data_IF_993541791149
#
_entry.id   IF_993541791149
#
_cell.length_a   1.000
_cell.length_b   1.000
_cell.length_c   1.000
_cell.angle_alpha   90.00
_cell.angle_beta   90.00
_cell.angle_gamma   90.00
#
_symmetry.space_group_name_H-M   'P 1'
#
loop_
_entity.id
_entity.type
_entity.pdbx_description
1 polymer ?
#
# COMPACT_ATOMS: atom_id res chain seq x y z
N UNK A 1 -7.18 -9.44 -0.45
CA UNK A 1 -5.61 -8.82 -1.14
C UNK A 1 -5.49 -7.50 -0.16
N UNK A 2 -4.61 -7.40 -0.22
CA UNK A 2 -3.95 -5.87 0.61
C UNK A 2 -3.85 -5.02 -0.15
N UNK A 3 -4.67 -3.57 -0.23
CA UNK A 3 -4.68 -2.85 -1.97
C UNK A 3 -3.68 -1.24 -1.46
N UNK A 4 -3.07 -1.04 -2.49
CA UNK A 4 -2.09 0.29 -2.17
C UNK A 4 -2.67 1.00 -3.46
N UNK A 5 -2.77 2.29 -3.17
CA UNK A 5 -3.02 3.51 -3.93
C UNK A 5 -2.22 4.40 -4.57
N UNK A 6 -1.62 4.59 -6.04
CA UNK A 6 -0.72 5.77 -6.14
C UNK A 6 -1.62 6.95 -6.21
N UNK A 7 -1.41 8.13 -5.44
CA UNK A 7 -1.93 9.68 -5.58
C UNK A 7 -0.62 10.18 -5.63
N UNK A 8 -0.79 11.88 -6.30
CA UNK A 8 -0.61 12.62 -6.41
C UNK A 8 -1.33 13.18 -7.89
N UNK A 9 0.25 14.48 -7.74
CA UNK A 9 -0.46 15.17 -9.36
C UNK A 9 -0.25 14.98 -10.81
N UNK A 10 -0.54 15.20 -11.79
CA UNK A 10 -0.21 15.09 -12.86
C UNK A 10 1.55 15.25 -13.34
N UNK A 11 1.83 13.82 -14.12
CA UNK A 11 3.09 14.68 -14.27
C UNK A 11 4.43 14.15 -13.25
N UNK A 12 3.65 14.33 -12.07
CA UNK A 12 4.84 13.48 -10.92
C UNK A 12 5.47 12.21 -10.81
N UNK A 13 5.05 11.52 -11.90
CA UNK A 13 5.49 10.07 -12.46
C UNK A 13 4.89 8.96 -11.81
N UNK A 14 3.38 9.27 -11.46
CA UNK A 14 2.72 7.94 -10.97
C UNK A 14 2.62 7.12 -12.36
N UNK A 15 2.24 7.52 -13.18
CA UNK A 15 1.73 6.26 -14.03
C UNK A 15 3.33 5.38 -14.71
N UNK A 16 4.34 6.04 -14.59
CA UNK A 16 6.13 5.86 -15.01
C UNK A 16 6.45 4.67 -13.33
N UNK A 17 5.75 5.06 -12.36
CA UNK A 17 5.62 4.12 -10.55
C UNK A 17 4.85 2.91 -11.07
N UNK A 18 3.67 3.18 -11.67
CA UNK A 18 2.84 1.63 -11.55
C UNK A 18 3.73 0.68 -12.64
N UNK A 19 3.83 1.11 -14.04
CA UNK A 19 4.42 0.04 -14.79
C UNK A 19 5.80 -0.11 -13.87
N UNK A 20 6.23 0.72 -13.33
CA UNK A 20 7.71 -0.52 -13.26
C UNK A 20 7.49 -0.89 -12.10
N UNK A 21 6.35 -0.70 -10.83
CA UNK A 21 6.14 -1.64 -10.11
C UNK A 21 5.11 -2.60 -9.93
N UNK A 22 3.94 -2.66 -11.26
CA UNK A 22 3.55 -3.91 -11.84
C UNK A 22 4.27 -4.92 -13.15
N UNK A 23 4.60 -5.97 -12.45
CA UNK A 23 5.12 -6.54 -13.54
C UNK A 23 4.37 -6.71 -14.44
N UNK A 24 4.99 -6.51 -16.11
CA UNK A 24 4.39 -6.58 -17.29
C UNK A 24 4.00 -8.27 -17.35
N UNK A 25 3.25 -8.66 -17.15
CA UNK A 25 2.51 -9.74 -18.16
C UNK A 25 1.42 -10.51 -17.07
N UNK A 26 0.62 -9.41 -16.37
CA UNK A 26 -0.61 -10.03 -16.09
C UNK A 26 -1.81 -9.27 -17.02
N UNK A 27 -2.50 -10.00 -17.94
CA UNK A 27 -3.15 -9.39 -18.29
C UNK A 27 -4.19 -9.19 -17.78
N UNK A 28 -5.02 -7.98 -17.68
CA UNK A 28 -5.94 -7.84 -16.86
C UNK A 28 -7.31 -8.68 -16.55
N UNK A 29 -7.25 -8.99 -15.85
CA UNK A 29 -8.10 -10.05 -14.73
C UNK A 29 -9.29 -9.35 -15.11
N UNK A 30 -10.51 -9.98 -16.17
CA UNK A 30 -11.89 -9.41 -16.24
C UNK A 30 -12.60 -9.54 -15.28
N UNK A 31 -12.52 -8.72 -14.05
CA UNK A 31 -12.97 -8.49 -12.75
C UNK A 31 -14.67 -8.22 -13.48
N UNK A 32 -15.66 -9.27 -12.89
CA UNK A 32 -16.74 -8.70 -13.90
C UNK A 32 -17.76 -7.91 -12.95
N UNK A 33 -17.42 -6.51 -12.68
CA UNK A 33 -17.81 -5.73 -11.94
C UNK A 33 -17.05 -4.27 -12.25
N UNK A 34 -16.13 -3.86 -12.79
CA UNK A 34 -15.41 -2.64 -13.21
C UNK A 34 -16.51 -1.58 -13.79
N UNK A 35 -16.68 -0.47 -12.98
CA UNK A 35 -17.11 0.67 -13.56
C UNK A 35 -16.04 1.13 -14.23
N UNK A 36 -15.96 2.68 -14.39
CA UNK A 36 -14.95 3.16 -15.40
C UNK A 36 -14.24 3.65 -14.47
N UNK A 37 -12.76 2.49 -13.53
CA UNK A 37 -11.96 2.53 -12.78
C UNK A 37 -10.49 2.69 -12.66
N UNK A 38 -10.32 3.02 -12.25
CA UNK A 38 -8.46 3.25 -11.82
C UNK A 38 -7.86 1.75 -12.35
N UNK A 39 -6.68 2.28 -12.79
CA UNK A 39 -6.10 1.42 -13.30
C UNK A 39 -5.76 -0.02 -11.94
N UNK A 40 -5.91 -1.16 -12.40
CA UNK A 40 -6.01 -2.38 -11.32
C UNK A 40 -4.90 -3.03 -11.62
N UNK A 41 -3.81 -3.39 -10.87
CA UNK A 41 -2.74 -3.93 -11.36
C UNK A 41 -2.29 -4.89 -9.84
N UNK A 42 -1.28 -6.16 -10.28
CA UNK A 42 -0.81 -6.83 -9.00
C UNK A 42 0.49 -6.28 -8.95
N UNK A 43 1.08 -5.80 -7.87
CA UNK A 43 2.72 -5.43 -7.53
C UNK A 43 2.86 -6.32 -6.14
N UNK A 44 4.00 -6.46 -5.89
CA UNK A 44 4.90 -7.60 -4.85
C UNK A 44 5.34 -6.67 -3.59
N UNK A 45 5.23 -7.09 -2.61
CA UNK A 45 6.45 -7.02 -1.33
C UNK A 45 7.22 -7.87 -1.29
N UNK A 46 8.86 -7.29 -0.94
CA UNK A 46 9.51 -8.44 -0.96
C UNK A 46 9.83 -8.82 0.58
N UNK A 47 9.90 -10.17 0.98
CA UNK A 47 10.34 -10.78 2.16
C UNK A 47 11.21 -11.72 1.94
N UNK A 48 11.88 -11.97 3.33
CA UNK A 48 12.82 -13.04 3.53
C UNK A 48 12.51 -14.70 3.22
N UNK A 49 12.40 -15.62 2.40
CA UNK A 49 11.80 -16.44 1.83
C UNK A 49 12.58 -17.44 3.09
N UNK A 50 11.55 -18.67 3.80
CA UNK A 50 11.81 -19.32 5.00
C UNK A 50 12.49 -20.70 4.11
N UNK A 51 12.38 -20.57 3.28
CA UNK A 51 13.34 -21.47 2.41
C UNK A 51 14.66 -21.90 3.00
N UNK A 52 15.39 -20.48 3.03
CA UNK A 52 16.57 -20.14 3.67
C UNK A 52 16.74 -21.36 4.63
N UNK A 53 16.19 -21.42 5.32
CA UNK A 53 16.54 -21.98 6.64
C UNK A 53 16.42 -23.99 6.44
N UNK A 54 16.48 -24.23 4.79
CA UNK A 54 16.08 -25.50 4.94
C UNK A 54 17.40 -25.86 3.60
N UNK A 55 17.45 -27.06 3.46
CA UNK A 55 18.27 -27.95 2.28
C UNK A 55 17.63 -27.33 1.45
N UNK A 56 16.06 -27.57 1.23
CA UNK A 56 15.23 -28.11 -0.06
C UNK A 56 14.90 -26.44 -0.21
N UNK A 57 15.21 -25.52 -1.50
CA UNK A 57 14.71 -24.28 -1.56
C UNK A 57 13.02 -24.14 -2.23
N UNK A 58 12.22 -23.39 -2.17
CA UNK A 58 10.90 -23.67 -2.34
C UNK A 58 10.80 -23.61 -3.90
N UNK A 59 9.69 -24.03 -4.15
CA UNK A 59 9.51 -24.44 -5.94
C UNK A 59 8.20 -23.36 -6.55
N UNK A 60 8.19 -22.51 -5.38
CA UNK A 60 7.23 -21.38 -5.94
C UNK A 60 7.88 -20.28 -6.79
N UNK A 61 6.79 -19.75 -8.08
CA UNK A 61 7.19 -19.02 -8.69
C UNK A 61 7.36 -17.31 -7.90
N UNK A 62 6.95 -17.16 -7.24
CA UNK A 62 6.97 -15.45 -6.39
C UNK A 62 8.23 -15.95 -5.54
N UNK A 63 9.35 -16.62 -5.37
CA UNK A 63 10.47 -16.72 -5.10
C UNK A 63 11.66 -16.84 -5.76
N UNK A 64 12.05 -15.69 -5.52
CA UNK A 64 13.92 -15.96 -6.43
C UNK A 64 15.10 -15.50 -5.40
N UNK A 65 15.93 -16.35 -5.66
CA UNK A 65 16.81 -16.57 -4.37
C UNK A 65 16.71 -16.34 -3.20
N UNK A 66 15.40 -16.99 -3.08
CA UNK A 66 15.44 -16.87 -1.34
C UNK A 66 14.49 -15.29 -0.88
N UNK A 67 13.91 -14.19 -1.60
CA UNK A 67 13.22 -13.64 -1.45
C UNK A 67 12.17 -13.69 -2.06
N UNK A 68 11.19 -13.58 -1.17
CA UNK A 68 9.65 -14.07 -1.18
C UNK A 68 8.96 -12.82 -2.14
N UNK A 69 8.22 -12.63 -3.01
CA UNK A 69 7.50 -11.47 -3.36
C UNK A 69 5.91 -12.04 -3.38
N UNK A 70 5.45 -11.30 -2.01
CA UNK A 70 4.01 -11.51 -1.89
C UNK A 70 3.08 -10.42 -2.19
N UNK A 71 2.15 -10.90 -3.14
CA UNK A 71 1.45 -10.55 -4.13
C UNK A 71 0.34 -9.03 -3.41
N UNK A 72 0.35 -8.11 -3.63
CA UNK A 72 -0.76 -6.86 -3.46
C UNK A 72 -1.34 -6.00 -4.77
N UNK A 73 -2.53 -5.89 -4.45
CA UNK A 73 -3.52 -4.96 -5.24
C UNK A 73 -2.57 -3.69 -5.74
N UNK A 74 -2.24 -2.79 -6.42
CA UNK A 74 -2.02 -1.84 -6.69
C UNK A 74 -2.51 -0.73 -7.64
N UNK A 75 -3.64 0.24 -7.13
CA UNK A 75 -4.28 1.20 -7.90
C UNK A 75 -3.41 2.81 -8.59
N UNK A 76 -3.60 2.66 -9.70
CA UNK A 76 -3.19 4.02 -10.19
C UNK A 76 -4.43 4.87 -10.45
N UNK A 77 -4.59 5.68 -9.47
CA UNK A 77 -5.27 6.98 -9.37
C UNK A 77 -5.03 8.20 -10.20
N UNK A 78 -5.75 8.35 -11.35
CA UNK A 78 -5.80 9.56 -11.87
C UNK A 78 -5.22 11.14 -11.23
N UNK A 79 -4.25 11.55 -11.86
CA UNK A 79 -3.53 12.72 -11.10
C UNK A 79 -4.68 13.88 -10.00
N UNK A 80 -4.56 13.99 -9.23
CA UNK A 80 -5.49 14.91 -8.66
C UNK A 80 -4.80 16.20 -8.63
N UNK A 81 -5.65 17.67 -9.14
CA UNK A 81 -5.43 18.79 -8.81
C UNK A 81 -6.10 19.83 -8.01
N UNK A 82 -5.56 20.51 -7.33
CA UNK A 82 -6.13 21.40 -6.30
C UNK A 82 -7.79 21.85 -6.47
N UNK A 83 -8.46 21.60 -5.98
CA UNK A 83 -10.32 21.76 -5.73
C UNK A 83 -10.78 20.81 -6.20
N UNK A 84 -9.98 19.36 -6.09
CA UNK A 84 -10.77 18.07 -6.46
C UNK A 84 -11.78 17.58 -5.84
N UNK A 85 -11.99 18.07 -4.47
CA UNK A 85 -12.89 17.76 -3.22
C UNK A 85 -14.28 18.66 -4.07
N UNK A 86 -14.26 19.51 -4.56
CA UNK A 86 -15.24 20.84 -5.29
C UNK A 86 -16.36 20.26 -6.04
N UNK A 87 -15.93 18.74 -6.51
CA UNK A 87 -16.57 18.19 -7.65
C UNK A 87 -16.67 18.35 -8.89
N UNK A 88 -15.30 19.54 -8.87
CA UNK A 88 -15.19 19.93 -10.37
C UNK A 88 -14.30 18.95 -11.33
N UNK A 89 -14.87 18.47 -12.00
CA UNK A 89 -14.39 17.17 -13.24
C UNK A 89 -14.76 15.61 -12.42
N UNK A 90 -13.64 14.88 -12.45
CA UNK A 90 -13.79 13.36 -12.17
C UNK A 90 -13.21 13.70 -10.66
N UNK A 91 -12.57 14.77 -10.28
CA UNK A 91 -12.05 14.49 -8.83
C UNK A 91 -12.32 13.29 -7.70
N UNK A 92 -14.45 13.49 -7.06
CA UNK A 92 -14.60 12.95 -6.61
C UNK A 92 -14.44 11.32 -6.73
N UNK A 93 -14.64 10.97 -7.99
CA UNK A 93 -14.34 9.87 -8.34
C UNK A 93 -12.88 9.26 -7.94
N UNK A 94 -11.80 9.89 -7.90
CA UNK A 94 -10.52 9.33 -7.76
C UNK A 94 -10.01 9.35 -6.48
N UNK A 95 -10.78 10.17 -5.48
CA UNK A 95 -10.86 10.28 -3.98
C UNK A 95 -11.51 9.06 -3.38
N UNK A 96 -12.48 8.66 -4.26
CA UNK A 96 -13.47 7.92 -4.03
C UNK A 96 -12.60 6.32 -3.95
N UNK A 97 -11.83 6.65 -5.25
CA UNK A 97 -11.06 5.19 -5.44
C UNK A 97 -9.44 5.36 -4.39
N UNK A 98 -9.52 6.05 -4.01
CA UNK A 98 -8.65 6.43 -3.04
C UNK A 98 -9.10 6.11 -1.44
N UNK A 99 -10.15 6.28 -1.31
CA UNK A 99 -11.23 5.85 -0.26
C UNK A 99 -11.41 4.03 -0.02
N UNK A 100 -10.88 3.59 -0.77
CA UNK A 100 -10.97 1.61 -1.18
C UNK A 100 -9.66 1.29 -1.01
N UNK A 101 -8.69 2.06 -1.17
CA UNK A 101 -7.30 1.45 -0.49
C UNK A 101 -7.12 1.34 0.92
N UNK A 102 -6.29 0.71 1.20
CA UNK A 102 -5.74 0.06 2.47
C UNK A 102 -4.47 0.78 2.84
N UNK A 103 -3.94 1.27 2.07
CA UNK A 103 -2.27 2.58 2.43
C UNK A 103 -2.64 3.82 0.53
N UNK A 104 -1.63 4.79 0.99
CA UNK A 104 -1.62 5.33 -0.47
C UNK A 104 0.06 5.76 -0.50
N UNK A 105 0.32 5.53 -1.34
CA UNK A 105 1.24 6.30 -1.95
C UNK A 105 1.52 7.81 -2.80
N UNK A 106 2.01 8.81 -1.84
CA UNK A 106 1.72 9.71 -2.24
C UNK A 106 2.84 10.20 -3.40
N UNK A 107 3.08 10.27 -4.39
CA UNK A 107 3.99 10.35 -5.55
C UNK A 107 4.34 12.02 -5.68
N UNK A 108 5.39 12.32 -5.51
CA UNK A 108 5.73 13.87 -5.59
C UNK A 108 6.91 14.02 -6.21
N UNK A 109 6.96 15.03 -6.77
CA UNK A 109 8.22 15.43 -7.81
C UNK A 109 9.15 15.97 -7.14
N UNK A 110 9.82 15.56 -6.71
CA UNK A 110 11.03 15.55 -5.91
C UNK A 110 12.03 17.01 -6.47
N UNK A 111 12.06 16.71 -8.05
CA UNK A 111 12.99 17.90 -8.71
C UNK A 111 12.68 19.23 -8.91
N UNK A 112 11.02 19.64 -8.21
CA UNK A 112 10.59 20.87 -8.52
C UNK A 112 10.13 20.77 -9.94
N UNK A 113 10.49 20.43 -11.15
CA UNK A 113 9.92 20.59 -12.21
C UNK A 113 8.31 20.68 -13.05
N UNK A 114 7.72 20.45 -11.96
CA UNK A 114 6.27 20.82 -11.88
C UNK A 114 5.57 21.37 -11.50
N UNK A 115 4.49 22.20 -11.60
CA UNK A 115 3.96 23.51 -10.87
C UNK A 115 2.82 22.70 -10.09
N UNK A 116 2.00 22.87 -9.23
CA UNK A 116 0.52 22.75 -8.62
C UNK A 116 -0.29 21.90 -9.75
N UNK A 117 -0.45 22.31 -10.68
CA UNK A 117 -1.31 21.75 -12.04
C UNK A 117 -0.76 20.48 -12.64
N UNK A 118 0.61 20.16 -11.97
CA UNK A 118 1.44 19.20 -12.76
C UNK A 118 1.84 19.30 -14.34
N UNK A 119 1.59 21.49 -14.91
CA UNK A 119 2.42 21.43 -16.10
C UNK A 119 3.84 21.91 -15.87
N UNK A 120 4.39 21.25 -17.02
CA UNK A 120 6.10 21.62 -16.73
C UNK A 120 7.08 22.73 -16.18
N UNK A 121 7.67 22.87 -15.74
CA UNK A 121 8.94 23.99 -14.88
C UNK A 121 9.66 23.83 -15.30
N UNK A 122 11.20 24.92 -14.99
CA UNK A 122 12.13 24.64 -14.61
C UNK A 122 12.49 23.65 -13.49
N UNK A 123 13.15 22.76 -13.30
CA UNK A 123 13.81 22.38 -12.10
C UNK A 123 14.10 22.74 -11.22
N UNK A 124 13.55 22.64 -10.09
CA UNK A 124 14.40 23.50 -8.63
C UNK A 124 13.22 24.71 -8.53
N UNK A 125 12.36 24.71 -9.37
CA UNK A 125 11.39 26.23 -9.72
C UNK A 125 10.44 26.29 -8.58
N UNK A 126 9.38 24.57 -8.17
CA UNK A 126 8.61 24.73 -7.89
C UNK A 126 8.78 24.11 -6.70
N UNK A 127 8.45 24.86 -5.39
CA UNK A 127 8.62 23.64 -4.00
C UNK A 127 7.85 22.25 -3.68
N UNK A 128 8.46 21.20 -3.91
CA UNK A 128 7.60 20.33 -4.15
C UNK A 128 7.39 19.86 -2.31
N UNK A 129 7.56 20.72 -1.63
CA UNK A 129 7.02 20.48 -0.16
C UNK A 129 5.35 20.37 -0.15
N UNK A 130 5.23 21.44 -0.78
CA UNK A 130 3.48 21.97 -1.33
C UNK A 130 2.90 20.68 -1.55
N UNK A 131 3.20 20.00 -2.06
CA UNK A 131 2.99 18.82 -3.06
C UNK A 131 2.71 17.66 -1.75
N UNK A 132 3.30 17.85 -0.97
CA UNK A 132 3.07 16.78 0.46
C UNK A 132 1.79 16.78 1.00
N UNK A 133 1.65 17.56 1.12
CA UNK A 133 -0.58 17.88 2.61
C UNK A 133 -1.19 18.15 1.41
N UNK A 134 -0.80 18.14 -0.05
CA UNK A 134 -2.09 18.52 -0.64
C UNK A 134 -3.18 17.15 -0.86
N UNK A 135 -2.17 15.97 -1.10
CA UNK A 135 -3.75 14.52 -1.32
C UNK A 135 -4.05 14.62 0.25
N UNK A 136 -3.38 14.91 1.33
CA UNK A 136 -4.20 15.09 2.80
C UNK A 136 -5.07 15.80 2.51
N UNK A 137 -4.76 16.96 2.72
CA UNK A 137 -6.18 17.98 2.43
C UNK A 137 -7.01 18.00 1.52
N UNK A 138 -6.99 17.85 0.53
CA UNK A 138 -8.06 16.84 -0.25
C UNK A 138 -9.00 16.05 -0.34
N UNK A 139 -8.61 15.08 0.73
CA UNK A 139 -8.81 13.79 1.16
C UNK A 139 -9.84 14.60 2.25
N UNK A 140 -9.30 15.19 3.67
CA UNK A 140 -9.87 15.43 4.30
C UNK A 140 -11.17 16.42 4.29
N UNK A 141 -10.87 17.33 3.37
CA UNK A 141 -11.72 17.91 2.57
C UNK A 141 -13.66 17.43 1.75
N UNK A 142 -13.01 16.49 1.02
CA UNK A 142 -13.92 15.28 0.45
C UNK A 142 -14.24 14.99 1.60
N UNK A 143 -13.40 13.82 2.90
CA UNK A 143 -14.47 13.20 3.70
C UNK A 143 -15.18 14.39 4.75
N UNK A 144 -14.83 15.49 5.42
CA UNK A 144 -15.76 16.48 5.34
C UNK A 144 -16.83 16.44 4.68
N UNK A 145 -16.95 16.87 3.15
CA UNK A 145 -17.86 16.65 2.54
C UNK A 145 -18.85 15.64 2.48
N UNK A 146 -18.79 14.54 2.32
CA UNK A 146 -19.37 13.21 2.84
C UNK A 146 -19.97 13.28 4.39
N UNK A 147 -19.48 13.52 5.24
CA UNK A 147 -20.02 13.93 6.43
C UNK A 147 -21.27 14.74 6.40
N UNK A 148 -20.64 15.90 5.65
CA UNK A 148 -21.78 17.09 5.69
C UNK A 148 -22.77 16.91 5.08
N UNK A 149 -22.92 16.15 3.78
CA UNK A 149 -23.81 15.80 3.45
C UNK A 149 -24.80 15.48 3.84
N UNK A 150 -24.54 13.80 4.16
CA UNK A 150 -25.05 13.06 5.30
C UNK A 150 -25.78 13.67 6.76
N UNK A 151 -25.30 15.06 7.11
CA UNK A 151 -25.83 15.45 8.38
C UNK A 151 -26.93 15.57 8.78
N UNK A 152 -27.91 16.15 7.59
CA UNK A 152 -29.24 16.59 7.94
C UNK A 152 -30.17 14.92 8.09
N UNK A 153 -29.50 13.83 7.66
CA UNK A 153 -30.29 12.51 7.72
C UNK A 153 -29.95 12.07 9.15
N UNK A 154 -28.63 12.56 9.61
CA UNK A 154 -27.92 12.63 11.17
C UNK A 154 -29.32 12.88 11.95
N UNK A 155 -29.10 14.34 11.86
CA UNK A 155 -30.23 15.47 12.65
C UNK A 155 -31.06 14.86 12.33
N UNK A 156 -31.89 14.33 11.72
CA UNK A 156 -33.38 13.84 11.13
C UNK A 156 -33.54 12.77 12.36
N UNK A 157 -33.00 11.28 12.47
CA UNK A 157 -32.80 10.28 13.11
C UNK A 157 -32.82 10.96 14.43
N UNK A 158 -32.42 11.78 15.36
CA UNK A 158 -32.16 12.06 16.55
C UNK A 158 -32.53 12.68 17.19
N UNK A 159 -33.89 12.29 16.24
CA UNK A 159 -35.19 12.94 17.00
C UNK A 159 -36.52 11.75 17.45
N UNK A 160 -35.79 10.47 16.78
CA UNK A 160 -36.19 9.15 17.87
C UNK A 160 -35.62 8.89 19.20
N UNK A 161 -36.80 8.24 20.07
CA UNK A 161 -36.20 8.01 21.30
C UNK A 161 -34.98 6.89 21.22
N UNK A 162 -35.03 6.24 20.37
CA UNK A 162 -34.28 4.97 19.96
C UNK A 162 -32.81 5.63 19.00
N UNK A 163 -32.34 6.80 19.09
CA UNK A 163 -31.15 7.11 18.53
C UNK A 163 -30.19 6.81 18.93
N UNK A 164 -29.36 6.49 18.30
CA UNK A 164 -27.68 6.21 18.72
C UNK A 164 -26.67 6.74 17.88
N UNK A 165 -25.43 7.91 18.37
CA UNK A 165 -25.13 8.72 17.93
C UNK A 165 -23.90 7.87 17.35
N UNK A 166 -23.66 7.04 17.84
CA UNK A 166 -22.25 6.19 17.53
C UNK A 166 -22.09 5.45 16.22
N UNK A 167 -23.77 5.05 16.59
CA UNK A 167 -24.20 4.34 15.40
C UNK A 167 -24.26 4.60 13.96
N UNK A 168 -24.92 5.62 14.10
CA UNK A 168 -25.27 6.62 12.70
C UNK A 168 -24.28 7.25 12.77
N UNK A 169 -22.93 8.05 12.51
CA UNK A 169 -21.90 8.00 12.29
C UNK A 169 -21.21 6.81 11.98
N UNK A 170 -21.66 5.59 12.73
CA UNK A 170 -20.74 4.48 11.28
C UNK A 170 -21.16 3.94 10.31
N UNK A 171 -22.59 4.26 10.38
CA UNK A 171 -23.35 3.94 8.91
C UNK A 171 -22.83 5.04 7.92
N UNK A 172 -22.43 6.13 8.27
CA UNK A 172 -21.92 7.14 7.25
C UNK A 172 -20.44 6.89 6.83
N UNK A 173 -19.74 6.69 8.11
CA UNK A 173 -18.23 6.58 7.85
C UNK A 173 -17.50 5.16 7.26
N UNK A 174 -18.13 3.91 7.56
CA UNK A 174 -18.49 2.81 6.69
C UNK A 174 -18.47 2.90 5.46
N UNK A 175 -19.30 4.19 4.69
CA UNK A 175 -19.49 4.20 2.87
C UNK A 175 -18.26 4.76 2.68
N UNK A 176 -17.00 5.11 3.24
CA UNK A 176 -15.63 5.51 2.89
C UNK A 176 -14.89 4.55 3.01
N UNK A 177 -15.16 3.76 3.85
CA UNK A 177 -14.00 2.75 4.32
C UNK A 177 -13.58 2.43 5.31
N UNK A 178 -14.25 3.26 6.42
CA UNK A 178 -13.59 3.15 7.74
C UNK A 178 -14.27 1.94 8.43
N UNK A 179 -13.90 0.69 9.42
CA UNK A 179 -14.72 0.03 10.16
C UNK A 179 -15.10 0.71 11.03
N UNK A 180 -16.12 -0.18 12.01
CA UNK A 180 -16.50 0.27 13.15
C UNK A 180 -15.96 0.33 14.17
N UNK A 181 -14.89 -0.73 14.14
CA UNK A 181 -13.37 -0.26 14.83
C UNK A 181 -12.28 1.11 15.00
N UNK A 182 -12.59 1.68 13.85
CA UNK A 182 -11.86 2.98 13.49
C UNK A 182 -13.02 4.00 13.79
N UNK A 183 -13.88 4.22 13.71
CA UNK A 183 -14.67 4.62 14.07
C UNK A 183 -14.96 4.80 15.41
N UNK A 184 -15.06 4.24 15.92
CA UNK A 184 -15.08 3.70 17.44
C UNK A 184 -14.00 4.14 18.42
N UNK A 185 -12.32 4.32 17.66
CA UNK A 185 -11.47 4.71 18.27
C UNK A 185 -11.17 6.02 18.05
N UNK A 186 -11.31 6.82 16.81
CA UNK A 186 -11.69 8.30 16.61
C UNK A 186 -12.54 8.86 17.55
N UNK A 187 -13.65 8.46 17.61
CA UNK A 187 -14.93 9.14 18.87
C UNK A 187 -14.17 9.02 20.13
N UNK A 188 -13.53 7.34 20.75
CA UNK A 188 -12.70 7.96 21.78
C UNK A 188 -11.74 8.87 22.34
N UNK A 189 -10.86 9.40 20.81
CA UNK A 189 -10.41 10.48 21.25
C UNK A 189 -10.50 11.85 21.21
N UNK A 190 -11.85 12.38 20.45
CA UNK A 190 -12.58 13.16 20.24
C UNK A 190 -13.50 13.66 21.50
N UNK A 191 -13.56 15.04 21.85
CA UNK A 191 -14.33 15.80 22.63
C UNK A 191 -15.58 16.44 22.24
N UNK A 192 -16.84 15.28 21.77
CA UNK A 192 -17.97 15.61 21.41
C UNK A 192 -19.49 15.86 21.60
N UNK A 193 -20.39 16.18 21.24
CA UNK A 193 -21.56 16.18 21.66
C UNK A 193 -22.24 15.06 21.18
N UNK A 194 -23.00 13.97 22.31
CA UNK A 194 -24.25 13.25 21.26
C UNK A 194 -25.28 14.27 20.71
N UNK A 195 -25.33 15.41 20.82
CA UNK A 195 -26.56 15.85 19.94
C UNK A 195 -26.18 16.68 18.38
N UNK A 196 -26.52 16.22 17.32
CA UNK A 196 -25.79 16.44 16.19
C UNK A 196 -25.99 17.63 16.01
N UNK A 197 -26.95 18.32 16.37
CA UNK A 197 -27.10 19.80 16.14
C UNK A 197 -26.07 20.51 17.30
N UNK A 198 -25.56 20.20 18.01
CA UNK A 198 -23.91 21.07 18.67
C UNK A 198 -22.97 21.04 18.04
N UNK A 199 -23.02 20.25 17.16
CA UNK A 199 -21.50 19.95 15.65
C UNK A 199 -21.63 21.24 14.41
N UNK A 200 -20.20 21.78 14.77
CA UNK A 200 -19.91 22.85 13.95
C UNK A 200 -19.45 22.03 12.49
N UNK A 201 -19.05 22.71 11.00
CA UNK A 201 -18.48 22.69 10.58
C UNK A 201 -16.74 21.88 10.92
N UNK A 202 -16.69 22.85 11.50
CA UNK A 202 -14.76 22.25 12.39
C UNK A 202 -14.94 21.31 13.19
N UNK A 203 -16.25 20.73 13.82
CA UNK A 203 -16.20 19.53 14.20
C UNK A 203 -16.27 18.58 13.47
N UNK A 204 -16.69 18.44 12.21
CA UNK A 204 -17.38 17.79 11.27
C UNK A 204 -15.87 17.47 10.18
N UNK A 205 -15.35 18.62 10.16
CA UNK A 205 -13.85 18.51 10.03
C UNK A 205 -12.75 17.70 10.26
N UNK A 206 -12.80 17.96 11.59
CA UNK A 206 -12.10 17.18 12.74
C UNK A 206 -11.93 16.25 12.86
N UNK A 207 -13.37 15.29 12.54
CA UNK A 207 -13.85 13.89 12.81
C UNK A 207 -13.17 13.19 11.52
N UNK A 208 -13.24 14.00 10.54
CA UNK A 208 -13.12 13.39 8.53
C UNK A 208 -11.39 13.05 8.68
N UNK A 209 -10.55 14.31 9.27
CA UNK A 209 -9.13 14.55 9.46
C UNK A 209 -8.74 13.12 10.14
N UNK A 210 -9.62 12.76 11.81
CA UNK A 210 -9.17 11.92 11.86
C UNK A 210 -9.62 10.84 11.45
N UNK A 211 -10.35 10.24 10.67
CA UNK A 211 -10.45 9.34 10.07
C UNK A 211 -9.64 9.08 9.27
N UNK A 212 -9.42 9.45 8.43
CA UNK A 212 -8.50 9.66 7.22
C UNK A 212 -6.97 9.48 7.57
N UNK A 213 -6.78 10.20 8.60
CA UNK A 213 -5.55 9.81 9.58
C UNK A 213 -5.20 8.11 9.93
N UNK A 214 -6.41 7.83 10.26
CA UNK A 214 -6.64 6.23 11.23
C UNK A 214 -6.53 5.02 9.74
N UNK A 215 -7.28 5.59 8.63
CA UNK A 215 -7.89 4.58 7.91
C UNK A 215 -6.69 4.96 6.14
N UNK A 216 -6.70 5.85 6.01
CA UNK A 216 -5.82 6.20 4.87
C UNK A 216 -4.15 6.68 5.09
N UNK A 217 -3.99 5.71 5.81
CA UNK A 217 -2.19 6.23 6.00
C UNK A 217 -1.32 6.40 4.53
N UNK A 218 -0.60 7.45 4.53
CA UNK A 218 0.19 7.79 3.35
C UNK A 218 1.91 7.57 3.57
N UNK A 219 2.44 6.79 2.76
CA UNK A 219 3.87 7.09 2.07
C UNK A 219 4.13 8.07 1.39
N UNK A 220 5.05 9.10 1.18
CA UNK A 220 5.47 10.14 0.58
C UNK A 220 6.34 9.00 -0.75
N UNK A 221 6.54 9.52 -1.86
CA UNK A 221 7.61 8.73 -2.40
C UNK A 221 7.91 9.92 -3.20
N UNK A 222 8.98 10.49 -2.79
CA UNK A 222 9.95 11.56 -3.46
C UNK A 222 10.95 11.05 -5.09
N UNK A 223 9.78 11.10 -5.66
CA UNK A 223 10.52 10.86 -6.90
C UNK A 223 10.92 11.36 -8.00
N UNK A 224 11.46 10.94 -8.80
CA UNK A 224 12.63 11.64 -10.04
C UNK A 224 14.08 12.04 -8.88
N UNK A 225 14.34 11.58 -8.11
CA UNK A 225 15.64 11.89 -7.39
C UNK A 225 16.62 11.98 -7.93
N UNK A 226 17.04 11.22 -9.25
CA UNK A 226 17.82 11.08 -9.83
C UNK A 226 18.37 12.20 -10.74
N UNK A 227 17.42 13.27 -10.73
CA UNK A 227 17.40 14.50 -11.42
C UNK A 227 16.88 15.77 -10.19
N UNK A 228 16.93 15.07 -9.29
CA UNK A 228 16.15 16.49 -8.31
C UNK A 228 17.65 17.13 -7.61
N UNK A 229 17.42 18.42 -7.17
CA UNK A 229 18.18 18.83 -6.21
C UNK A 229 18.37 18.34 -4.80
N UNK A 230 19.75 17.99 -4.44
CA UNK A 230 19.67 17.37 -3.21
C UNK A 230 18.53 17.81 -2.05
N UNK A 231 18.74 19.41 -2.13
CA UNK A 231 17.65 19.76 -1.10
C UNK A 231 16.50 19.92 -0.69
N UNK A 232 16.32 18.77 -1.87
CA UNK A 232 14.75 19.24 -2.34
C UNK A 232 14.17 17.81 -1.76
N UNK A 233 15.08 16.84 -2.08
CA UNK A 233 14.81 15.21 -1.08
C UNK A 233 15.15 15.54 0.05
N UNK A 234 15.69 16.24 0.85
CA UNK A 234 15.82 16.32 2.28
C UNK A 234 14.77 17.45 3.05
N UNK A 235 14.47 18.55 2.43
CA UNK A 235 13.49 19.28 2.51
C UNK A 235 11.76 18.43 2.67
N UNK A 236 11.72 17.17 1.78
CA UNK A 236 10.75 16.41 1.51
C UNK A 236 10.45 15.72 3.42
N UNK A 237 11.65 15.20 3.15
CA UNK A 237 11.72 14.20 4.51
C UNK A 237 11.79 14.48 5.58
N UNK A 238 12.10 16.21 5.90
CA UNK A 238 11.56 17.04 7.01
C UNK A 238 10.52 17.49 6.72
N UNK A 239 9.48 17.32 5.88
CA UNK A 239 8.18 17.52 5.90
C UNK A 239 7.31 16.32 6.41
N UNK A 240 7.40 14.99 6.17
CA UNK A 240 6.13 14.06 6.32
C UNK A 240 7.23 12.66 7.12
N UNK A 241 6.14 12.58 8.23
CA UNK A 241 6.99 11.35 8.98
C UNK A 241 7.53 10.13 8.06
N UNK A 242 6.87 9.92 7.12
CA UNK A 242 7.49 8.76 5.82
C UNK A 242 7.63 9.35 4.22
N UNK A 243 8.73 9.17 4.35
CA UNK A 243 9.52 9.65 2.87
C UNK A 243 10.21 8.49 2.11
N UNK A 244 10.20 7.94 1.19
CA UNK A 244 11.34 7.46 -0.06
C UNK A 244 11.06 7.84 -0.76
N UNK A 245 12.53 8.18 -0.87
CA UNK A 245 13.28 8.50 -2.44
C UNK A 245 13.07 7.70 -3.56
N UNK A 246 12.74 8.40 -4.57
CA UNK A 246 12.80 6.95 -5.67
C UNK A 246 12.94 7.33 -7.28
N UNK A 247 13.18 6.68 -8.05
CA UNK A 247 13.88 6.87 -9.61
C UNK A 247 12.37 5.74 -10.28
N UNK A 248 11.07 6.17 -10.34
CA UNK A 248 10.28 5.10 -11.27
C UNK A 248 10.90 4.93 -12.59
N UNK A 249 11.73 6.15 -13.19
CA UNK A 249 11.97 5.68 -14.26
C UNK A 249 13.52 4.84 -14.58
N UNK A 250 14.12 5.01 -13.43
CA UNK A 250 15.32 4.38 -13.56
C UNK A 250 14.85 2.77 -12.87
N UNK A 251 13.73 2.29 -12.00
CA UNK A 251 13.09 1.65 -12.44
C UNK A 251 12.92 0.37 -13.14
N UNK A 252 12.01 1.03 -13.77
CA UNK A 252 11.45 0.67 -15.28
C UNK A 252 12.52 0.51 -16.25
N UNK A 253 13.41 1.41 -16.30
CA UNK A 253 14.84 1.17 -17.13
C UNK A 253 15.73 0.10 -16.87
N UNK A 254 15.68 -0.23 -15.61
CA UNK A 254 16.38 -1.84 -15.11
C UNK A 254 15.64 -3.23 -15.41
N UNK A 255 14.42 -3.07 -15.29
CA UNK A 255 13.71 -4.24 -15.11
C UNK A 255 13.41 -4.57 -16.38
N UNK A 256 13.38 -3.56 -17.59
CA UNK A 256 13.87 -3.70 -19.02
C UNK A 256 14.81 -4.24 -19.72
N UNK A 257 15.70 -3.38 -18.99
CA UNK A 257 17.23 -4.17 -19.05
C UNK A 257 17.40 -5.42 -18.69
N UNK A 258 16.81 -5.75 -17.72
CA UNK A 258 16.82 -6.94 -17.31
C UNK A 258 16.74 -8.44 -17.82
N UNK A 259 14.83 -8.19 -18.42
CA UNK A 259 14.45 -9.23 -19.15
C UNK A 259 14.82 -9.03 -20.87
N UNK A 260 16.01 -8.38 -20.99
CA UNK A 260 16.36 -8.86 -22.03
C UNK A 260 18.00 -9.02 -21.85
N UNK A 261 18.04 -9.71 -20.56
CA UNK A 261 19.46 -9.86 -20.19
C UNK A 261 20.58 -9.04 -20.08
N UNK A 262 20.64 -7.63 -20.07
CA UNK A 262 21.59 -6.67 -20.44
C UNK A 262 22.19 -6.44 -18.98
N UNK A 263 20.99 -6.35 -18.15
CA UNK A 263 21.83 -6.39 -16.71
C UNK A 263 21.25 -7.92 -16.04
N UNK A 264 22.08 -8.22 -14.65
CA UNK A 264 21.58 -9.14 -14.15
C UNK A 264 20.87 -8.09 -12.80
N UNK A 265 19.74 -7.83 -12.28
CA UNK A 265 18.63 -7.69 -11.46
C UNK A 265 17.42 -7.73 -10.93
N UNK A 266 17.26 -8.21 -9.71
CA UNK A 266 15.76 -8.36 -9.46
C UNK A 266 15.05 -7.12 -9.20
N UNK A 267 14.14 -6.71 -9.13
CA UNK A 267 13.03 -5.29 -8.73
C UNK A 267 13.31 -5.22 -7.00
N UNK A 268 13.92 -4.50 -6.72
CA UNK A 268 14.39 -3.80 -5.29
C UNK A 268 15.38 -4.37 -4.97
N UNK A 269 16.52 -4.79 -5.52
CA UNK A 269 17.73 -5.28 -5.46
C UNK A 269 18.69 -3.49 -5.03
N UNK A 270 19.28 -3.90 -3.85
CA UNK A 270 20.27 -2.38 -3.69
C UNK A 270 21.10 -2.35 -4.57
N UNK A 271 21.65 -2.73 -5.52
CA UNK A 271 22.22 -3.00 -6.63
C UNK A 271 22.49 -3.65 -7.50
N UNK A 272 23.15 -3.73 -9.17
CA UNK A 272 22.34 -4.68 -9.99
C UNK A 272 24.01 -4.58 -10.76
N UNK A 273 24.25 -5.74 -12.06
CA UNK A 273 25.19 -5.68 -12.26
C UNK A 273 25.22 -5.63 -13.85
N UNK A 274 26.12 -5.09 -14.89
CA UNK A 274 25.87 -4.54 -16.08
C UNK A 274 26.36 -6.51 -16.66
N UNK A 275 25.58 -7.20 -17.35
CA UNK A 275 25.81 -8.39 -18.48
C UNK A 275 26.26 -7.96 -19.60
N UNK A 276 25.80 -7.33 -20.37
CA UNK A 276 26.12 -7.08 -21.35
C UNK A 276 26.79 -5.74 -22.06
N UNK A 277 26.48 -5.38 -23.11
CA UNK A 277 27.81 -3.99 -23.86
C UNK A 277 26.63 -2.90 -23.96
N UNK A 278 26.19 -2.16 -22.67
CA UNK A 278 25.41 -1.19 -23.49
C UNK A 278 26.33 -0.23 -24.16
N UNK A 279 25.26 1.06 -25.27
CA UNK A 279 25.62 1.76 -25.98
C UNK A 279 26.43 2.91 -24.85
N UNK A 280 27.14 4.21 -24.96
CA UNK A 280 27.33 5.08 -24.53
C UNK A 280 26.24 5.71 -23.64
N UNK A 281 24.74 6.06 -24.42
CA UNK A 281 23.90 6.71 -23.59
C UNK A 281 23.07 5.63 -22.64
N UNK A 282 23.22 4.28 -22.85
CA UNK A 282 22.66 3.53 -21.59
C UNK A 282 23.46 3.27 -20.85
N UNK A 283 24.74 3.18 -20.80
CA UNK A 283 25.95 3.49 -19.58
C UNK A 283 25.47 4.51 -18.76
N UNK A 284 25.50 5.94 -19.52
CA UNK A 284 24.81 6.91 -18.38
C UNK A 284 24.43 7.16 -18.02
N UNK A 285 22.82 6.38 -18.67
CA UNK A 285 21.41 5.90 -18.04
C UNK A 285 21.70 5.02 -16.95
N UNK A 286 22.42 3.76 -17.05
CA UNK A 286 22.73 3.61 -15.75
C UNK A 286 23.41 3.83 -14.58
N UNK A 287 24.70 4.45 -15.38
CA UNK A 287 25.06 5.26 -13.99
C UNK A 287 24.53 6.10 -13.28
N UNK A 288 23.61 6.85 -13.93
CA UNK A 288 22.81 7.96 -13.02
C UNK A 288 21.54 6.98 -11.92
N UNK A 289 21.10 6.00 -12.26
CA UNK A 289 20.38 4.69 -11.52
C UNK A 289 21.22 4.36 -10.29
N UNK A 290 22.41 3.72 -10.77
CA UNK A 290 23.56 3.37 -9.98
C UNK A 290 23.71 4.34 -8.77
N UNK A 291 24.18 5.73 -8.89
CA UNK A 291 24.22 6.65 -8.19
C UNK A 291 22.99 7.16 -7.37
N UNK A 292 21.57 6.79 -7.51
CA UNK A 292 20.68 6.86 -6.78
C UNK A 292 20.38 5.45 -5.53
N UNK A 293 20.33 4.41 -6.50
CA UNK A 293 21.04 2.92 -5.33
C UNK A 293 21.91 3.27 -4.59
N UNK A 294 23.20 4.19 -4.91
CA UNK A 294 24.17 3.97 -3.83
C UNK A 294 24.09 4.72 -2.80
N UNK A 295 23.04 5.71 -3.21
CA UNK A 295 22.81 7.10 -2.51
C UNK A 295 21.55 6.56 -1.19
N UNK A 296 20.52 5.80 -1.85
CA UNK A 296 19.12 5.08 -0.82
C UNK A 296 19.30 4.00 -0.63
N UNK A 297 20.24 3.39 -1.04
CA UNK A 297 19.30 1.57 -0.86
C UNK A 297 19.00 0.71 -1.63
N UNK A 298 18.56 1.71 -2.96
CA UNK A 298 17.99 0.97 -4.49
C UNK A 298 17.19 2.12 -5.10
N UNK A 299 16.38 1.65 -5.75
CA UNK A 299 15.61 2.29 -6.60
C UNK A 299 14.46 3.24 -5.82
N UNK A 300 14.07 3.16 -4.82
CA UNK A 300 12.68 3.37 -4.11
C UNK A 300 11.28 2.78 -4.21
N UNK A 301 11.73 1.97 -5.77
CA UNK A 301 10.09 1.84 -5.58
C UNK A 301 9.66 0.37 -5.20
N UNK A 302 10.18 -0.61 -4.94
CA UNK A 302 10.31 -1.45 -3.87
C UNK A 302 10.36 -1.35 -2.43
N UNK A 303 10.89 -0.13 -2.08
CA UNK A 303 11.46 0.32 -0.52
C UNK A 303 9.86 1.04 -0.24
N UNK A 304 9.28 1.52 -1.28
CA UNK A 304 7.92 2.34 -1.04
C UNK A 304 6.72 1.47 -0.82
N UNK A 305 7.07 0.25 -1.27
CA UNK A 305 5.82 -0.63 -1.05
C UNK A 305 6.54 -1.54 -0.14
N UNK A 306 7.25 -2.15 0.14
CA UNK A 306 7.76 -2.01 1.76
C UNK A 306 7.39 -2.04 3.07
N UNK A 307 7.69 -0.62 2.63
CA UNK A 307 7.48 0.34 3.78
C UNK A 307 6.11 0.62 3.91
N UNK A 308 5.15 0.59 3.17
CA UNK A 308 3.94 1.01 3.33
C UNK A 308 3.10 -0.29 3.92
N UNK A 309 3.37 -1.41 3.50
CA UNK A 309 3.75 -3.14 4.08
C UNK A 309 3.54 -2.79 5.18
N UNK A 310 4.82 -3.55 5.51
CA UNK A 310 5.41 -3.64 6.61
C UNK A 310 5.57 -2.86 7.42
N UNK A 311 6.16 -1.83 7.61
CA UNK A 311 6.50 -0.63 8.16
C UNK A 311 5.20 0.11 8.68
N UNK A 312 4.18 0.93 7.70
CA UNK A 312 3.03 1.23 8.11
C UNK A 312 1.72 0.40 8.42
N UNK A 313 1.89 -0.29 7.33
CA UNK A 313 0.29 -1.36 8.01
C UNK A 313 0.86 -2.22 8.71
N UNK A 314 1.86 -2.33 9.57
CA UNK A 314 2.54 -3.57 10.17
C UNK A 314 1.78 -4.88 9.88
N UNK A 315 2.45 -5.35 8.89
CA UNK A 315 2.16 -6.54 8.38
C UNK A 315 3.13 -7.63 8.73
N UNK A 316 3.21 -8.76 8.55
CA UNK A 316 3.56 -9.68 8.43
C UNK A 316 3.39 -11.14 7.49
N UNK A 317 4.56 -11.49 7.12
CA UNK A 317 4.28 -12.29 5.81
C UNK A 317 4.48 -14.27 6.77
N UNK A 318 3.16 -14.33 6.60
CA UNK A 318 3.19 -16.11 7.47
C UNK A 318 2.53 -17.44 5.94
N UNK A 319 3.54 -18.03 6.22
CA UNK A 319 3.68 -19.65 5.70
C UNK A 319 2.79 -20.66 5.47
N UNK A 320 1.73 -21.07 5.34
CA UNK A 320 0.56 -21.70 5.45
C UNK A 320 1.10 -23.27 4.54
N UNK A 321 1.06 -24.05 5.55
CA UNK A 321 1.53 -25.78 5.05
C UNK A 321 0.89 -26.28 5.31
N UNK A 322 1.16 -27.66 4.62
CA UNK A 322 -0.13 -29.05 5.00
C UNK A 322 0.59 -30.04 5.71
N UNK A 323 2.00 -29.94 5.12
CA UNK A 323 3.06 -31.03 6.02
C UNK A 323 3.80 -30.01 6.47
N UNK A 324 3.66 -30.17 8.04
CA UNK A 324 4.94 -29.38 9.03
C UNK A 324 6.16 -30.01 9.47
N UNK A 325 6.66 -31.29 8.28
CA UNK A 325 7.72 -31.93 8.47
C UNK A 325 8.55 -31.52 7.48
N UNK A 326 7.95 -31.50 5.77
CA UNK A 326 8.89 -31.13 4.24
C UNK A 326 8.50 -29.40 4.13
N UNK A 327 7.08 -29.06 5.01
CA UNK A 327 7.15 -27.51 4.69
C UNK A 327 6.05 -27.58 3.24
N UNK A 328 5.72 -28.38 2.78
CA UNK A 328 4.33 -28.82 1.28
C UNK A 328 3.52 -28.70 1.35
N UNK A 329 2.31 -28.46 0.12
CA UNK A 329 1.04 -28.85 0.33
C UNK A 329 0.97 -30.04 0.34
N UNK A 330 -0.28 -30.53 -0.20
CA UNK A 330 -0.56 -31.85 -0.66
C UNK A 330 -0.36 -32.44 -2.11
N UNK A 331 0.31 -31.10 -2.62
CA UNK A 331 0.84 -31.59 -3.98
C UNK A 331 2.42 -31.91 -3.62
N UNK A 332 2.46 -31.81 -2.58
CA UNK A 332 4.23 -31.76 -2.58
C UNK A 332 4.71 -30.48 -2.92
N UNK A 333 4.39 -29.25 -3.24
CA UNK A 333 5.03 -27.97 -3.44
C UNK A 333 5.48 -27.46 -2.05
N UNK A 334 6.70 -27.16 -2.10
CA UNK A 334 7.40 -26.37 -1.17
C UNK A 334 7.14 -25.14 -0.66
N UNK A 335 6.28 -24.67 0.39
CA UNK A 335 6.12 -23.28 0.66
C UNK A 335 5.12 -22.94 -1.09
N UNK A 336 4.63 -23.67 -1.33
CA UNK A 336 3.10 -22.37 -1.93
C UNK A 336 2.87 -21.24 -2.10
N UNK A 337 2.44 -20.53 -0.78
CA UNK A 337 1.87 -19.41 -0.44
C UNK A 337 2.83 -18.95 0.64
N UNK A 338 2.16 -17.71 0.41
CA UNK A 338 2.36 -16.28 1.21
C UNK A 338 1.29 -15.40 1.76
N UNK A 339 1.40 -15.28 3.05
CA UNK A 339 0.12 -14.13 3.28
C UNK A 339 0.63 -13.12 3.85
N UNK A 340 -0.21 -11.94 3.73
CA UNK A 340 -0.10 -11.11 4.51
C UNK A 340 -1.07 -10.60 5.40
N UNK A 341 -0.51 -10.31 6.63
CA UNK A 341 -1.42 -10.55 7.83
C UNK A 341 -0.98 -9.31 8.98
N UNK A 342 -2.15 -8.63 9.73
CA UNK A 342 -1.73 -7.94 10.66
C UNK A 342 -0.50 -8.10 11.83
N UNK A 343 0.51 -7.43 12.11
CA UNK A 343 1.75 -8.31 13.59
C UNK A 343 1.03 -8.66 14.56
N UNK A 344 -0.37 -8.31 14.90
CA UNK A 344 -1.16 -9.30 16.12
C UNK A 344 -2.07 -10.36 15.52
N UNK A 345 -1.57 -10.92 14.26
CA UNK A 345 -2.77 -11.97 13.55
C UNK A 345 -2.19 -13.36 14.63
N UNK A 346 -3.43 -14.50 14.51
CA UNK A 346 -3.25 -15.60 15.07
C UNK A 346 -3.43 -16.88 13.90
N UNK A 347 -3.17 -18.31 14.65
CA UNK A 347 -3.15 -19.30 13.41
C UNK A 347 -5.35 -19.18 12.83
N UNK A 348 -6.03 -19.04 13.80
CA UNK A 348 -7.15 -18.42 13.10
C UNK A 348 -7.16 -17.35 12.28
N UNK A 349 -6.91 -16.29 12.33
CA UNK A 349 -6.81 -15.57 11.23
C UNK A 349 -6.37 -16.11 9.85
N UNK A 350 -4.69 -17.00 9.97
CA UNK A 350 -4.16 -17.02 8.83
C UNK A 350 -5.19 -18.54 8.43
N UNK A 351 -5.99 -19.72 8.99
CA UNK A 351 -6.90 -20.21 8.35
C UNK A 351 -7.88 -19.03 7.53
N UNK A 352 -8.49 -18.41 8.24
CA UNK A 352 -9.50 -17.15 7.53
C UNK A 352 -8.73 -16.78 6.28
N UNK A 353 -7.69 -16.67 6.34
CA UNK A 353 -6.79 -16.10 5.34
C UNK A 353 -6.51 -16.74 3.96
N UNK A 354 -6.42 -18.38 4.36
CA UNK A 354 -6.45 -19.29 3.34
C UNK A 354 -7.53 -19.53 2.92
N UNK A 355 -8.60 -20.00 3.58
CA UNK A 355 -10.43 -20.06 2.91
C UNK A 355 -10.92 -20.03 4.32
N UNK A 356 -12.36 -19.56 4.42
CA UNK A 356 -13.24 -19.64 5.18
C UNK A 356 -13.58 -21.09 5.46
N UNK A 357 -13.64 -21.75 5.11
CA UNK A 357 -13.85 -22.92 5.40
C UNK A 357 -12.99 -23.98 6.38
N UNK A 358 -11.68 -23.11 6.18
CA UNK A 358 -10.89 -23.67 6.97
C UNK A 358 -10.69 -23.43 8.21
N UNK A 359 -10.93 -21.96 8.37
CA UNK A 359 -11.36 -20.86 9.72
C UNK A 359 -12.61 -21.65 10.23
N UNK A 360 -13.77 -21.82 9.68
CA UNK A 360 -14.89 -21.79 10.24
C UNK A 360 -14.93 -23.85 10.79
N UNK A 361 -14.16 -24.24 10.53
CA UNK A 361 -13.49 -25.83 10.51
C UNK A 361 -11.98 -26.11 11.73
N UNK A 362 -11.75 -24.79 11.87
CA UNK A 362 -10.37 -24.90 12.87
C UNK A 362 -10.42 -25.51 13.93
N UNK A 363 -9.18 -26.39 14.14
CA UNK A 363 -9.08 -26.99 15.40
C UNK A 363 -7.88 -27.03 15.76
N UNK A 364 -6.54 -26.29 15.41
CA UNK A 364 -5.40 -25.78 16.08
C UNK A 364 -4.84 -26.06 15.14
N UNK A 365 -3.36 -25.06 15.03
CA UNK A 365 -2.13 -25.01 14.37
C UNK A 365 -1.00 -25.51 15.13
N UNK A 366 0.08 -25.77 13.98
CA UNK A 366 1.21 -26.33 14.63
C UNK A 366 2.70 -25.68 13.92
N UNK A 367 3.33 -24.83 14.76
CA UNK A 367 4.55 -24.18 14.27
C UNK A 367 5.47 -25.21 13.52
N UNK A 368 5.75 -25.38 12.50
CA UNK A 368 6.28 -26.32 11.42
C UNK A 368 7.72 -25.77 11.34
N UNK A 369 8.74 -24.95 12.48
CA UNK A 369 9.73 -24.58 12.29
C UNK A 369 10.00 -25.32 13.99
N UNK A 370 9.22 -25.10 14.89
CA UNK A 370 9.39 -25.46 16.22
C UNK A 370 9.22 -27.28 16.27
N UNK A 371 8.35 -27.66 15.37
CA UNK A 371 7.56 -29.08 15.39
C UNK A 371 6.49 -29.00 16.70
N UNK A 372 5.89 -28.13 17.04
CA UNK A 372 5.15 -27.88 18.38
C UNK A 372 3.89 -27.40 18.33
N UNK A 373 2.67 -27.86 19.02
CA UNK A 373 1.28 -26.91 18.70
C UNK A 373 1.15 -25.90 19.51
N UNK A 374 0.88 -25.02 18.65
CA UNK A 374 0.62 -23.66 19.30
C UNK A 374 -1.19 -23.51 19.31
N UNK A 375 -0.80 -22.10 20.24
CA UNK A 375 -2.61 -21.84 20.60
C UNK A 375 -3.23 -21.50 19.63
N UNK A 376 -4.44 -20.91 20.34
CA UNK A 376 -5.35 -20.10 19.51
C UNK A 376 -4.70 -18.30 19.52
N UNK A 377 -4.77 -17.96 21.12
CA UNK A 377 -4.16 -16.98 20.80
C UNK A 377 -2.69 -16.41 21.13
N UNK A 378 -2.34 -17.84 19.67
CA UNK A 378 -0.58 -17.47 19.43
C UNK A 378 -0.64 -16.71 18.26
N UNK A 379 -0.01 -15.00 18.96
CA UNK A 379 0.48 -13.77 17.56
C UNK A 379 1.78 -14.62 17.14
N UNK A 380 1.68 -14.79 15.74
CA UNK A 380 2.24 -15.18 14.76
C UNK A 380 3.32 -13.73 14.57
N UNK A 381 4.49 -14.24 14.06
CA UNK A 381 5.62 -13.36 13.92
C UNK A 381 5.62 -13.78 12.64
N UNK A 382 6.80 -12.87 11.76
CA UNK A 382 7.58 -12.78 10.26
C UNK A 382 7.72 -13.60 10.19
N UNK A 383 7.32 -14.70 9.02
CA UNK A 383 8.53 -15.31 8.32
C UNK A 383 8.01 -16.67 9.48
N UNK A 384 6.81 -17.19 9.53
CA UNK A 384 6.66 -17.75 10.38
C UNK A 384 5.93 -19.06 9.60
N UNK A 385 6.24 -20.23 9.60
CA UNK A 385 5.50 -21.48 8.92
C UNK A 385 4.54 -21.99 9.39
N UNK A 386 3.41 -22.39 8.89
CA UNK A 386 2.51 -22.72 10.05
C UNK A 386 1.59 -23.88 9.41
N UNK A 387 1.37 -24.85 10.28
CA UNK A 387 0.25 -25.79 9.33
C UNK A 387 -1.08 -25.58 10.43
N UNK A 388 -2.10 -25.34 9.99
CA UNK A 388 -3.33 -24.95 9.95
C UNK A 388 -4.24 -26.40 9.92
N UNK A 389 -4.85 -26.61 11.38
CA UNK A 389 -5.62 -28.30 11.42
C UNK A 389 -6.61 -27.91 11.50
N UNK A 390 -7.67 -28.26 10.19
CA UNK A 390 -9.29 -27.99 10.47
C UNK A 390 -10.26 -29.46 9.97
N UNK A 391 -11.61 -29.03 10.12
CA UNK A 391 -12.02 -30.45 10.31
C UNK A 391 -12.43 -30.48 8.53
N UNK A 392 -12.63 -29.49 7.70
CA UNK A 392 -12.58 -29.11 6.80
C UNK A 392 -11.32 -29.08 6.05
N UNK A 393 -11.12 -30.53 4.95
CA UNK A 393 -10.03 -31.31 4.65
C UNK A 393 -9.90 -30.96 3.04
#
# INVERSE_FOLDING_TARGET
>A
MLSVALAGKPNAGKSTFYKAATMADVDVANYPFTTIDANRGVSHVRTRCPCLDRETRCDSDDCRDGTRYVPVELLDVAGLVPGAHEGKGLGNQFLDSLSNADVILNVVDASGGTDAEGDPVEVGSYDPVQDVAFIETEMDLWLASIVADNWEAVERRSRSPEFDFEAALTDVLTGVGATEHDVMAVLRELDYSTDPKAWTDADREELARLIRERTKPIVVVANKADVAPADNVERLREAADRVVPATAEGELALRRAAEVGAVDYDPGDEAFEIAGDPSDAQREGLERVRDVMDEFGGTGVQPALDEAVYDLLDRITVYPVQDETHWTDGRGTVLPDAFLLPAAATPLDLAYAVHSDIGDGYLHAVDARAGRRIGEDHELEEGDVVKVVSTAT
#
